data_IF_190630881313
#
_entry.id   IF_190630881313
#
_cell.length_a   1.000
_cell.length_b   1.000
_cell.length_c   1.000
_cell.angle_alpha   90.00
_cell.angle_beta   90.00
_cell.angle_gamma   90.00
#
_symmetry.space_group_name_H-M   'P 1'
#
loop_
_entity.id
_entity.type
_entity.pdbx_description
1 polymer ?
#
# COMPACT_ATOMS: atom_id res chain seq x y z
N UNK A 1 -3.52 -14.74 -32.90
CA UNK A 1 -4.87 -14.07 -32.74
C UNK A 1 -4.00 -12.68 -31.76
N UNK A 2 -4.58 -11.44 -31.93
CA UNK A 2 -4.10 -10.21 -31.42
C UNK A 2 -4.71 -10.35 -30.04
N UNK A 3 -3.97 -10.16 -29.06
CA UNK A 3 -4.63 -10.10 -27.81
C UNK A 3 -5.57 -8.74 -27.43
N UNK A 4 -6.48 -9.03 -27.09
CA UNK A 4 -7.31 -8.16 -26.76
C UNK A 4 -7.30 -7.35 -25.14
N UNK A 5 -6.52 -6.65 -25.20
CA UNK A 5 -5.89 -5.34 -24.31
C UNK A 5 -7.67 -5.29 -23.12
N UNK A 6 -8.55 -4.92 -23.95
CA UNK A 6 -9.68 -4.48 -22.87
C UNK A 6 -10.10 -5.55 -22.48
N UNK A 7 -10.48 -7.01 -22.84
CA UNK A 7 -10.93 -8.23 -22.11
C UNK A 7 -9.90 -8.77 -20.94
N UNK A 8 -8.95 -8.63 -20.89
CA UNK A 8 -7.99 -8.87 -19.92
C UNK A 8 -7.92 -8.13 -18.94
N UNK A 9 -7.87 -6.67 -19.17
CA UNK A 9 -7.88 -5.34 -18.16
C UNK A 9 -9.17 -5.78 -17.34
N UNK A 10 -10.66 -5.71 -18.08
CA UNK A 10 -11.52 -6.09 -17.40
C UNK A 10 -11.92 -7.37 -16.49
N UNK A 11 -11.63 -8.53 -16.74
CA UNK A 11 -11.03 -9.36 -16.05
C UNK A 11 -10.29 -9.07 -14.73
N UNK A 12 -9.02 -8.49 -14.75
CA UNK A 12 -8.10 -8.18 -13.84
C UNK A 12 -8.74 -7.40 -13.04
N UNK A 13 -10.02 -6.97 -13.44
CA UNK A 13 -10.37 -5.75 -12.35
C UNK A 13 -9.89 -4.21 -12.88
N UNK A 14 -8.59 -4.35 -13.81
CA UNK A 14 -8.24 -3.02 -14.10
C UNK A 14 -9.09 -1.41 -14.65
N UNK A 15 -9.25 -0.69 -13.91
CA UNK A 15 -9.74 0.23 -14.26
C UNK A 15 -9.07 1.30 -15.10
N UNK A 16 -8.79 1.53 -16.62
CA UNK A 16 -7.73 2.28 -17.39
C UNK A 16 -8.19 3.70 -17.47
N UNK A 17 -9.15 4.28 -16.77
CA UNK A 17 -8.90 6.01 -16.72
C UNK A 17 -7.79 5.68 -15.61
N UNK A 18 -7.58 7.44 -16.19
CA UNK A 18 -6.95 7.90 -14.86
C UNK A 18 -5.25 8.38 -15.10
N UNK A 19 -4.92 8.29 -16.84
CA UNK A 19 -3.97 7.95 -16.69
C UNK A 19 -2.72 6.95 -17.06
N UNK A 20 -3.26 5.59 -16.77
CA UNK A 20 -2.62 4.34 -17.28
C UNK A 20 -3.03 4.07 -18.60
N UNK A 21 -3.60 4.71 -18.88
CA UNK A 21 -4.32 3.74 -20.71
C UNK A 21 -2.53 3.30 -21.27
N UNK A 22 -1.66 4.43 -21.40
CA UNK A 22 -0.26 4.35 -21.99
C UNK A 22 0.69 3.59 -21.31
N UNK A 23 0.20 2.97 -19.91
CA UNK A 23 1.17 2.15 -19.20
C UNK A 23 0.61 0.51 -19.47
N UNK A 24 -0.44 0.50 -19.77
CA UNK A 24 -1.10 -1.28 -20.32
C UNK A 24 -0.56 -1.07 -21.79
N UNK A 25 0.41 -1.04 -22.19
CA UNK A 25 0.71 -1.72 -23.61
C UNK A 25 0.36 -3.21 -23.82
N UNK A 26 0.40 -3.53 -25.40
CA UNK A 26 0.00 -4.80 -25.56
C UNK A 26 1.37 -5.94 -25.02
N UNK A 27 2.29 -5.16 -25.30
CA UNK A 27 3.56 -5.88 -24.26
C UNK A 27 3.33 -6.24 -22.64
N UNK A 28 3.00 -5.37 -21.85
CA UNK A 28 2.59 -4.92 -20.32
C UNK A 28 1.58 -6.05 -20.19
N UNK A 29 0.76 -5.64 -20.96
CA UNK A 29 -0.75 -6.66 -20.86
C UNK A 29 -0.53 -8.25 -21.07
N UNK A 30 0.42 -8.38 -22.04
CA UNK A 30 0.78 -9.86 -22.58
C UNK A 30 1.86 -10.12 -20.74
N UNK A 31 2.62 -9.80 -20.58
CA UNK A 31 3.43 -9.62 -18.84
C UNK A 31 2.75 -10.13 -18.16
N UNK A 32 1.36 -9.38 -18.43
CA UNK A 32 0.45 -9.57 -16.96
C UNK A 32 -0.69 -10.74 -16.91
N UNK A 33 -0.93 -11.20 -18.00
CA UNK A 33 -1.39 -12.32 -18.09
C UNK A 33 -0.67 -13.81 -18.01
N UNK A 34 0.55 -13.74 -18.76
CA UNK A 34 1.89 -14.39 -18.23
C UNK A 34 2.25 -14.41 -16.61
N UNK A 35 2.06 -13.62 -16.14
CA UNK A 35 2.27 -13.44 -14.33
C UNK A 35 0.90 -14.32 -13.88
N UNK A 36 0.13 -14.26 -14.09
CA UNK A 36 -1.37 -14.43 -13.71
C UNK A 36 -1.62 -15.79 -14.37
N UNK A 37 -1.00 -16.35 -15.15
CA UNK A 37 -1.32 -17.66 -15.63
C UNK A 37 -0.04 -18.83 -14.31
N UNK A 38 0.93 -17.78 -14.01
CA UNK A 38 1.83 -18.58 -13.42
C UNK A 38 1.14 -18.61 -11.95
N UNK A 39 0.56 -17.50 -11.04
CA UNK A 39 -0.15 -17.17 -9.89
C UNK A 39 -1.34 -18.23 -9.71
N UNK A 40 -1.70 -18.40 -10.69
CA UNK A 40 -3.15 -18.55 -10.34
C UNK A 40 -3.19 -20.29 -10.04
N UNK A 41 -2.05 -21.18 -9.90
CA UNK A 41 -2.20 -22.34 -9.37
C UNK A 41 -1.68 -22.28 -7.85
N UNK A 42 -1.42 -21.41 -7.53
CA UNK A 42 -1.58 -21.26 -5.87
C UNK A 42 -2.89 -20.43 -5.50
N UNK A 43 -3.36 -20.77 -4.35
CA UNK A 43 -3.37 -19.83 -3.25
C UNK A 43 -3.41 -18.33 -2.80
N UNK A 44 -3.41 -17.57 -3.56
CA UNK A 44 -2.57 -16.24 -3.24
C UNK A 44 -3.34 -15.00 -3.23
N UNK A 45 -2.63 -14.02 -1.94
CA UNK A 45 -3.64 -12.71 -1.97
C UNK A 45 -2.65 -11.12 -2.71
N UNK A 46 -3.31 -10.13 -2.37
CA UNK A 46 -5.21 -10.08 -2.07
C UNK A 46 -5.72 -10.65 -2.94
N UNK A 47 -7.41 -10.70 -3.16
CA UNK A 47 -8.32 -11.34 -4.33
C UNK A 47 -7.66 -10.10 -5.40
N UNK A 48 -8.31 -11.21 -6.35
CA UNK A 48 -7.74 -10.73 -8.09
C UNK A 48 -8.68 -9.14 -7.96
N UNK A 49 -9.52 -8.68 -7.42
CA UNK A 49 -9.97 -7.43 -7.81
C UNK A 49 -9.23 -6.17 -6.72
N UNK A 50 -8.56 -6.73 -5.84
CA UNK A 50 -7.65 -5.95 -5.32
C UNK A 50 -5.99 -5.66 -5.95
N UNK A 51 -5.84 -6.73 -6.63
CA UNK A 51 -4.60 -7.10 -7.03
C UNK A 51 -3.66 -5.11 -7.88
N UNK A 52 -4.61 -4.46 -8.66
CA UNK A 52 -4.44 -3.53 -9.45
C UNK A 52 -5.17 -2.01 -8.21
N UNK A 53 -5.16 -2.24 -7.28
CA UNK A 53 -5.66 -0.98 -6.13
C UNK A 53 -5.10 0.35 -6.87
N UNK A 54 -4.11 0.41 -6.86
CA UNK A 54 -3.26 1.55 -6.99
C UNK A 54 -3.79 2.40 -8.36
N UNK A 55 -4.80 1.27 -9.68
CA UNK A 55 -5.26 2.24 -10.67
C UNK A 55 -5.94 2.88 -9.84
N UNK A 56 -7.11 3.04 -9.08
CA UNK A 56 -7.97 4.00 -8.61
C UNK A 56 -7.58 5.44 -7.95
N UNK A 57 -6.67 5.68 -8.30
CA UNK A 57 -5.82 7.61 -8.00
C UNK A 57 -5.66 7.51 -9.49
N UNK A 58 -5.82 8.17 -9.87
CA UNK A 58 -5.44 9.11 -11.54
C UNK A 58 -3.75 9.29 -11.03
N UNK A 59 -3.41 9.56 -12.08
CA UNK A 59 -1.56 9.40 -11.63
C UNK A 59 -1.09 10.72 -11.78
N UNK A 60 -2.43 12.06 -12.24
CA UNK A 60 -2.38 13.57 -12.19
C UNK A 60 -2.55 13.58 -10.32
N UNK A 61 -2.84 13.04 -9.52
CA UNK A 61 -3.38 12.95 -8.36
C UNK A 61 -2.64 12.47 -7.41
N UNK A 62 -1.75 11.57 -7.80
CA UNK A 62 -0.93 10.71 -7.04
C UNK A 62 0.27 12.25 -6.31
N UNK A 63 0.13 12.52 -5.12
CA UNK A 63 1.24 13.04 -4.13
C UNK A 63 2.25 12.40 -3.39
N UNK A 64 1.75 11.36 -3.24
CA UNK A 64 2.99 10.36 -2.18
C UNK A 64 2.39 8.94 -2.71
N UNK A 65 3.56 8.65 -2.58
CA UNK A 65 3.69 7.04 -2.75
C UNK A 65 4.60 6.22 -1.64
N UNK A 66 3.54 5.35 -0.85
CA UNK A 66 4.28 4.83 0.62
C UNK A 66 4.80 3.17 0.05
N UNK A 67 6.04 3.16 -0.04
CA UNK A 67 6.36 1.71 -0.88
C UNK A 67 6.20 0.87 -0.12
N UNK A 68 5.58 -0.34 -0.15
CA UNK A 68 5.67 -1.51 0.21
C UNK A 68 6.69 -2.73 -0.24
N UNK A 69 7.07 -3.62 0.26
CA UNK A 69 7.49 -4.80 -0.64
C UNK A 69 6.49 -5.49 -1.14
N UNK A 70 5.65 -6.82 -0.32
CA UNK A 70 4.74 -7.44 -0.58
C UNK A 70 3.74 -7.35 0.50
N UNK A 71 2.66 -7.92 -0.12
CA UNK A 71 1.44 -8.27 0.25
C UNK A 71 1.37 -9.22 1.78
N UNK A 72 0.59 -8.97 2.72
CA UNK A 72 0.76 -9.79 3.45
C UNK A 72 0.12 -11.10 3.31
N UNK A 73 0.96 -12.45 3.52
CA UNK A 73 0.89 -13.97 3.29
C UNK A 73 -0.31 -14.45 4.20
N UNK A 74 -0.97 -14.15 5.15
CA UNK A 74 -1.60 -14.14 6.57
C UNK A 74 -3.52 -13.86 6.28
N UNK A 75 -4.14 -14.68 6.96
CA UNK A 75 -5.61 -14.53 6.32
C UNK A 75 -6.60 -14.87 7.85
N UNK A 76 -7.53 -14.61 7.80
CA UNK A 76 -7.85 -14.97 8.63
C UNK A 76 -9.46 -16.40 8.09
N UNK A 77 -10.38 -16.60 8.76
CA UNK A 77 -10.96 -17.56 8.38
C UNK A 77 -12.69 -16.90 8.62
N UNK A 78 -13.47 -16.98 7.31
CA UNK A 78 -14.50 -16.53 7.89
C UNK A 78 -15.34 -16.10 9.29
N UNK A 79 -16.16 -15.76 9.84
CA UNK A 79 -16.94 -16.10 10.99
C UNK A 79 -18.38 -16.73 10.71
N UNK A 80 -18.84 -16.80 9.37
CA UNK A 80 -20.09 -16.86 8.25
C UNK A 80 -19.33 -18.47 8.00
N UNK A 81 -18.54 -18.73 7.77
CA UNK A 81 -18.15 -20.15 6.82
C UNK A 81 -16.50 -20.22 7.14
N UNK A 82 -16.91 -21.21 8.37
CA UNK A 82 -15.31 -21.28 8.85
C UNK A 82 -13.99 -22.30 7.97
N UNK A 83 -14.77 -22.42 6.74
CA UNK A 83 -13.35 -22.97 5.72
C UNK A 83 -13.59 -21.65 4.94
N UNK A 84 -13.99 -20.71 4.55
CA UNK A 84 -13.52 -19.58 3.37
C UNK A 84 -12.51 -18.75 4.48
N UNK A 85 -11.44 -18.99 3.70
CA UNK A 85 -10.23 -18.14 3.31
C UNK A 85 -10.46 -16.17 3.40
N UNK A 86 -10.57 -15.80 4.37
CA UNK A 86 -10.07 -14.32 3.95
C UNK A 86 -8.50 -13.49 4.76
N UNK A 87 -8.69 -12.72 3.14
CA UNK A 87 -7.12 -12.29 3.36
C UNK A 87 -7.00 -11.16 3.94
N UNK A 88 -5.52 -10.84 5.01
CA UNK A 88 -5.41 -9.48 5.40
C UNK A 88 -4.81 -8.55 4.31
N UNK A 89 -4.35 -9.16 3.37
CA UNK A 89 -3.81 -8.61 2.02
C UNK A 89 -5.27 -7.40 1.76
N UNK A 90 -5.02 -6.49 1.60
CA UNK A 90 -6.11 -5.46 0.60
C UNK A 90 -6.37 -4.69 -0.32
N UNK A 91 -4.63 -4.95 -1.07
CA UNK A 91 -3.69 -4.12 -2.20
C UNK A 91 -3.28 -3.06 -1.82
N UNK A 92 -3.45 -2.42 -0.88
CA UNK A 92 -2.72 -1.41 -0.20
C UNK A 92 -1.62 -1.95 0.66
N UNK A 93 -0.28 -1.58 0.73
CA UNK A 93 0.84 -2.03 1.42
C UNK A 93 0.16 -1.16 2.46
N UNK A 94 0.61 -2.13 3.84
CA UNK A 94 0.82 -1.59 5.61
C UNK A 94 -0.82 -1.78 5.96
N UNK A 95 -1.69 -1.85 4.79
CA UNK A 95 -3.04 -2.09 5.63
C UNK A 95 -3.55 -3.19 5.88
N UNK A 96 -3.94 -3.71 7.27
CA UNK A 96 -4.96 -5.19 7.60
C UNK A 96 -6.09 -4.91 7.25
N UNK A 97 -6.85 -6.27 6.71
CA UNK A 97 -8.29 -5.80 6.17
C UNK A 97 -9.39 -6.44 7.67
N UNK A 98 -8.39 -7.13 8.82
CA UNK A 98 -9.30 -7.40 9.71
C UNK A 98 -9.35 -6.41 10.73
N UNK A 99 -8.74 -4.83 10.60
CA UNK A 99 -8.03 -4.38 11.46
C UNK A 99 -9.88 -2.94 11.44
N UNK A 100 -10.61 -3.09 12.34
CA UNK A 100 -11.50 -2.13 12.69
C UNK A 100 -11.56 -1.10 13.18
N UNK A 101 -10.39 -1.17 14.23
CA UNK A 101 -10.37 0.08 15.69
C UNK A 101 -8.76 -0.10 15.62
N UNK A 102 -7.72 0.97 15.64
CA UNK A 102 -6.80 1.49 16.11
C UNK A 102 -6.41 0.76 17.75
N UNK A 103 -7.21 0.34 18.36
CA UNK A 103 -6.89 -0.39 19.89
C UNK A 103 -6.94 -2.24 19.79
N UNK A 104 -7.54 -2.38 18.30
CA UNK A 104 -7.53 -3.95 17.85
C UNK A 104 -6.39 -4.49 18.14
N UNK A 105 -5.79 -5.72 18.46
CA UNK A 105 -4.53 -6.07 18.73
C UNK A 105 -3.79 -6.12 17.00
N UNK A 106 -2.57 -5.27 17.08
CA UNK A 106 -2.00 -5.13 15.64
C UNK A 106 -0.89 -6.18 16.23
N UNK A 107 -0.92 -6.78 15.15
CA UNK A 107 0.23 -8.13 14.96
C UNK A 107 1.48 -7.13 14.31
N UNK A 108 0.99 -6.71 13.61
CA UNK A 108 1.92 -6.06 12.66
C UNK A 108 2.77 -5.01 12.87
N UNK A 109 4.13 -5.10 13.02
CA UNK A 109 4.98 -4.62 13.89
C UNK A 109 5.01 -2.62 12.98
N UNK A 110 5.19 -3.00 11.59
CA UNK A 110 4.87 -1.76 10.29
C UNK A 110 3.95 -0.95 10.90
N UNK A 111 2.43 -1.65 10.73
CA UNK A 111 1.42 -0.88 11.15
C UNK A 111 1.41 -0.35 12.51
N UNK A 112 1.90 -1.03 13.58
CA UNK A 112 2.22 -0.21 15.38
C UNK A 112 2.85 1.29 14.75
N UNK A 113 4.22 0.70 14.53
CA UNK A 113 5.03 2.02 14.08
C UNK A 113 4.65 3.27 13.50
N UNK A 114 3.96 2.84 12.28
CA UNK A 114 3.43 3.95 11.56
C UNK A 114 2.31 4.25 12.76
N UNK A 115 1.33 4.35 13.28
CA UNK A 115 0.45 4.74 14.15
C UNK A 115 1.45 5.25 15.16
N UNK A 116 2.10 4.95 16.01
CA UNK A 116 3.49 6.37 16.80
C UNK A 116 4.29 6.63 15.97
N UNK A 117 4.43 6.75 15.00
CA UNK A 117 4.90 7.77 13.99
C UNK A 117 3.85 9.29 13.90
N UNK A 118 2.80 8.52 13.87
CA UNK A 118 1.15 9.23 13.47
C UNK A 118 1.63 9.98 15.09
N UNK A 119 1.42 9.84 15.71
CA UNK A 119 1.43 10.40 17.10
C UNK A 119 2.83 11.22 17.55
N UNK A 120 3.13 10.73 17.45
CA UNK A 120 4.53 11.91 17.14
C UNK A 120 4.89 12.77 16.12
N UNK A 121 4.23 12.76 14.77
CA UNK A 121 3.63 13.79 14.14
C UNK A 121 3.12 14.72 14.91
N UNK A 122 2.02 15.04 15.79
CA UNK A 122 0.75 15.62 16.25
C UNK A 122 1.34 15.89 17.59
N UNK A 123 1.70 15.37 18.14
CA UNK A 123 2.37 15.84 19.42
C UNK A 123 4.00 16.09 19.88
N UNK A 124 4.73 15.39 18.95
CA UNK A 124 5.92 15.72 18.76
C UNK A 124 6.82 14.82 20.00
N UNK A 125 6.02 14.04 20.68
CA UNK A 125 6.56 12.78 22.38
C UNK A 125 6.06 11.66 21.64
N UNK A 126 7.48 10.48 22.18
CA UNK A 126 7.24 9.45 21.89
C UNK A 126 6.23 8.77 22.86
N UNK A 127 5.61 7.57 22.83
CA UNK A 127 4.64 7.02 23.69
C UNK A 127 4.75 5.57 23.24
N UNK A 128 4.12 4.61 23.93
CA UNK A 128 3.98 3.31 24.14
C UNK A 128 2.62 3.37 23.34
N UNK A 129 2.80 1.65 22.42
CA UNK A 129 0.94 1.64 21.57
C UNK A 129 -0.21 1.62 22.98
N UNK A 130 -0.05 0.77 23.81
CA UNK A 130 -1.08 0.81 24.92
C UNK A 130 -1.19 2.31 25.23
N UNK A 131 -0.53 3.50 25.53
CA UNK A 131 -1.09 4.86 26.03
C UNK A 131 -1.53 5.76 24.73
N UNK A 132 -1.44 5.19 23.42
CA UNK A 132 -1.55 5.45 22.07
C UNK A 132 -3.00 5.22 22.02
N UNK A 133 -3.42 3.89 22.36
CA UNK A 133 -4.56 3.59 22.38
C UNK A 133 -5.37 4.33 23.39
N UNK A 134 -5.17 4.17 24.77
CA UNK A 134 -6.11 5.12 25.56
C UNK A 134 -6.65 6.85 25.23
N UNK A 135 -5.44 7.25 24.39
CA UNK A 135 -5.31 8.33 24.24
C UNK A 135 -6.65 8.84 23.23
N UNK A 136 -6.57 7.47 21.94
CA UNK A 136 -7.64 7.53 20.98
C UNK A 136 -8.98 7.15 21.90
N UNK A 137 -8.66 6.31 22.64
CA UNK A 137 -10.39 5.92 23.24
C UNK A 137 -10.59 6.95 23.91
N UNK A 138 -9.70 7.69 24.99
CA UNK A 138 -10.50 8.87 25.57
C UNK A 138 -10.52 10.42 24.73
N UNK A 139 -10.26 9.70 22.99
CA UNK A 139 -10.17 11.61 22.63
C UNK A 139 -9.31 12.39 22.47
N UNK A 140 -8.13 11.92 23.40
CA UNK A 140 -7.28 13.09 23.74
C UNK A 140 -6.41 13.06 22.26
N UNK A 141 -6.56 11.90 21.16
CA UNK A 141 -5.51 11.86 20.17
C UNK A 141 -6.88 11.12 19.12
N UNK A 142 -6.75 12.12 18.16
CA UNK A 142 -8.06 11.53 16.70
C UNK A 142 -6.78 11.49 15.86
N UNK A 143 -7.44 10.36 15.46
CA UNK A 143 -7.31 9.61 13.97
C UNK A 143 -8.32 8.84 13.96
N UNK A 144 -8.72 9.02 12.41
CA UNK A 144 -9.60 8.29 11.67
C UNK A 144 -9.86 6.65 11.97
N UNK A 145 -10.47 5.76 11.72
CA UNK A 145 -10.45 4.39 11.90
C UNK A 145 -9.59 3.79 10.79
N UNK A 146 -9.10 2.73 11.10
CA UNK A 146 -7.82 2.10 10.30
C UNK A 146 -8.60 2.02 8.86
N UNK A 147 -9.38 1.12 8.12
CA UNK A 147 -10.16 1.30 7.06
C UNK A 147 -10.33 2.92 6.29
N UNK A 148 -10.47 3.78 7.21
CA UNK A 148 -11.47 5.16 6.75
C UNK A 148 -9.80 5.89 6.80
N UNK A 149 -8.74 6.01 7.91
CA UNK A 149 -7.78 6.19 7.79
C UNK A 149 -6.78 5.62 6.00
N UNK A 150 -6.98 4.91 5.27
CA UNK A 150 -6.26 4.44 4.20
C UNK A 150 -7.20 5.23 3.32
N UNK A 151 -8.30 4.95 3.13
CA UNK A 151 -9.70 5.39 2.46
C UNK A 151 -9.19 6.93 2.16
N UNK A 152 -9.24 7.49 3.35
CA UNK A 152 -8.97 8.92 3.52
C UNK A 152 -7.76 9.67 3.01
N UNK A 153 -6.81 8.95 2.79
CA UNK A 153 -5.53 8.91 2.10
C UNK A 153 -5.43 9.06 1.14
N UNK A 154 -6.18 8.17 0.40
CA UNK A 154 -6.20 7.69 -1.36
C UNK A 154 -6.88 8.35 -1.82
N UNK A 155 -8.04 9.19 -1.42
CA UNK A 155 -8.75 10.39 -1.22
C UNK A 155 -7.88 11.49 -2.01
N UNK A 156 -6.92 11.51 -0.87
CA UNK A 156 -5.80 13.44 -1.20
C UNK A 156 -4.53 12.97 -1.94
N UNK A 157 -5.16 11.50 -2.92
CA UNK A 157 -3.71 11.10 -3.35
C UNK A 157 -2.68 10.45 -2.84
N UNK A 158 -2.64 10.10 -1.46
CA UNK A 158 -1.68 8.92 -0.81
C UNK A 158 -1.82 7.33 -1.41
N UNK A 159 -0.55 6.80 -2.46
CA UNK A 159 -0.73 5.64 -2.97
C UNK A 159 0.22 4.94 -2.22
N UNK A 160 -0.78 3.51 -1.42
CA UNK A 160 0.07 2.53 -0.44
C UNK A 160 0.36 1.50 -1.47
N UNK A 161 1.46 1.36 -2.24
CA UNK A 161 1.75 0.56 -3.37
C UNK A 161 2.87 -0.71 -3.26
N UNK A 162 3.01 -1.65 -3.16
CA UNK A 162 3.45 -3.02 -3.02
C UNK A 162 4.09 -2.91 -4.35
N UNK A 163 5.81 -3.47 -4.28
CA UNK A 163 6.59 -3.31 -5.54
C UNK A 163 6.09 -5.03 -5.85
N UNK A 164 5.78 -5.62 -4.92
CA UNK A 164 5.22 -6.84 -5.39
C UNK A 164 3.58 -7.45 -5.30
N UNK A 165 2.88 -7.65 -6.45
CA UNK A 165 1.64 -7.33 -6.09
C UNK A 165 0.53 -8.51 -5.37
N UNK A 166 1.17 -9.93 -5.70
CA UNK A 166 0.62 -10.91 -5.00
C UNK A 166 1.69 -11.76 -3.92
N UNK A 167 1.16 -11.90 -3.50
CA UNK A 167 1.99 -13.32 -2.52
C UNK A 167 1.10 -14.61 -2.22
N UNK A 168 2.12 -15.65 -2.54
CA UNK A 168 1.35 -17.12 -1.91
C UNK A 168 1.20 -17.09 -0.76
N UNK A 169 -0.38 -17.81 -1.03
CA UNK A 169 -0.84 -17.76 1.27
C UNK A 169 0.24 -18.70 1.97
N UNK A 170 0.94 -18.04 3.24
CA UNK A 170 1.24 -18.30 4.26
C UNK A 170 3.04 -18.29 3.96
N UNK A 171 3.69 -17.86 2.61
CA UNK A 171 4.56 -17.99 2.08
C UNK A 171 4.75 -16.30 1.73
N UNK A 172 5.53 -15.28 2.28
CA UNK A 172 6.08 -13.81 2.38
C UNK A 172 7.22 -14.17 1.47
N UNK A 173 6.70 -13.17 0.50
CA UNK A 173 8.42 -12.60 -0.69
C UNK A 173 8.16 -14.19 -2.23
N UNK A 174 7.31 -15.13 -2.01
CA UNK A 174 6.91 -16.11 -2.69
C UNK A 174 7.12 -15.15 -4.58
N UNK A 175 6.36 -14.27 -4.71
CA UNK A 175 6.22 -13.64 -6.48
C UNK A 175 7.00 -12.83 -6.67
N UNK A 176 7.95 -12.42 -5.54
CA UNK A 176 8.83 -11.20 -5.90
C UNK A 176 9.53 -11.24 -7.20
N UNK A 177 9.89 -12.02 -7.82
CA UNK A 177 10.97 -11.81 -8.64
C UNK A 177 9.52 -11.99 -10.33
N UNK A 178 8.60 -12.50 -10.14
CA UNK A 178 7.50 -12.40 -10.96
C UNK A 178 7.02 -11.15 -11.38
N UNK A 179 6.73 -10.08 -10.21
CA UNK A 179 6.53 -8.94 -10.19
C UNK A 179 7.71 -8.03 -10.19
N UNK A 180 8.69 -8.02 -10.45
CA UNK A 180 10.10 -7.53 -10.55
C UNK A 180 9.91 -6.11 -11.70
N UNK A 181 10.16 -6.54 -12.93
CA UNK A 181 10.25 -5.84 -14.07
C UNK A 181 8.37 -5.34 -14.17
N UNK A 182 7.61 -5.93 -14.72
CA UNK A 182 5.99 -5.12 -13.92
C UNK A 182 6.47 -3.81 -13.05
N UNK A 183 6.33 -4.13 -11.89
CA UNK A 183 6.66 -3.41 -10.95
C UNK A 183 7.74 -2.18 -11.06
N UNK A 184 8.76 -2.30 -11.56
CA UNK A 184 9.88 -1.30 -12.22
C UNK A 184 9.68 -0.33 -13.76
N UNK A 185 8.82 -0.82 -14.18
CA UNK A 185 8.22 0.13 -15.15
C UNK A 185 7.11 0.31 -14.67
N UNK A 186 6.07 0.42 -13.73
CA UNK A 186 5.22 1.01 -13.09
C UNK A 186 5.79 1.96 -12.39
N UNK A 187 6.73 2.10 -11.85
CA UNK A 187 7.80 3.02 -10.90
C UNK A 187 8.54 4.05 -11.87
N UNK A 188 9.07 3.38 -12.83
CA UNK A 188 9.46 4.58 -13.99
C UNK A 188 8.26 5.56 -14.76
N UNK A 189 7.03 4.72 -14.65
CA UNK A 189 6.04 5.13 -16.01
C UNK A 189 5.38 6.13 -14.72
N UNK A 190 4.95 6.41 -13.49
CA UNK A 190 4.30 7.05 -12.65
C UNK A 190 5.58 8.08 -12.02
N UNK A 191 6.67 8.07 -12.05
CA UNK A 191 7.61 9.19 -12.30
C UNK A 191 8.07 9.76 -13.63
N UNK A 192 8.17 9.64 -14.26
CA UNK A 192 7.75 9.96 -15.36
C UNK A 192 6.29 10.78 -16.06
N UNK A 193 5.63 10.70 -15.98
CA UNK A 193 3.91 11.23 -15.84
C UNK A 193 3.75 12.11 -14.93
N UNK A 194 4.20 11.66 -13.83
CA UNK A 194 3.91 12.86 -12.46
C UNK A 194 5.53 13.44 -11.59
N UNK A 195 6.56 13.59 -12.19
CA UNK A 195 7.58 13.99 -11.54
C UNK A 195 7.24 14.47 -10.28
N UNK A 196 6.17 15.58 -9.57
CA UNK A 196 6.43 15.42 -8.66
C UNK A 196 5.66 14.82 -7.42
N UNK A 197 5.54 13.71 -7.36
CA UNK A 197 5.35 12.34 -6.62
C UNK A 197 6.44 12.33 -5.59
N UNK A 198 6.46 12.59 -4.80
CA UNK A 198 6.89 12.19 -3.25
C UNK A 198 6.86 10.70 -2.79
N UNK A 199 7.72 10.06 -2.90
CA UNK A 199 8.11 8.69 -2.82
C UNK A 199 9.16 7.96 -1.23
N UNK A 200 8.30 7.96 -0.82
CA UNK A 200 8.42 7.15 1.14
C UNK A 200 9.14 5.79 0.96
N UNK A 201 10.51 5.35 0.70
CA UNK A 201 11.31 4.50 0.61
C UNK A 201 11.69 4.04 2.29
N UNK A 202 10.60 3.38 2.33
CA UNK A 202 10.80 2.63 3.95
C UNK A 202 11.80 1.62 4.01
N UNK A 203 13.03 1.60 4.21
CA UNK A 203 13.95 0.21 4.41
C UNK A 203 14.50 0.67 3.32
N UNK A 204 16.03 -0.59 3.31
CA UNK A 204 16.76 -0.61 2.42
C UNK A 204 16.35 -1.55 0.83
N UNK A 205 15.31 -2.26 1.19
CA UNK A 205 14.80 -2.82 0.52
C UNK A 205 14.21 -1.86 -0.68
N UNK A 206 13.29 -1.23 -0.18
CA UNK A 206 12.87 -0.42 -1.03
C UNK A 206 13.90 0.91 -2.24
N UNK A 207 14.76 1.18 -0.90
CA UNK A 207 15.87 1.92 -1.26
C UNK A 207 16.81 1.29 -2.42
N UNK A 208 17.33 0.41 -2.33
CA UNK A 208 17.69 -0.21 -3.03
C UNK A 208 16.75 -0.75 -4.94
N UNK A 209 15.47 -1.47 -4.33
CA UNK A 209 14.91 -1.88 -5.56
C UNK A 209 14.45 -0.63 -6.40
N UNK A 210 14.18 1.01 -5.81
CA UNK A 210 13.42 1.80 -6.54
C UNK A 210 13.78 3.24 -6.28
N UNK A 211 14.92 3.59 -5.49
CA UNK A 211 15.53 4.39 -5.24
C UNK A 211 16.81 5.24 -6.45
N UNK A 212 16.73 4.60 -7.07
CA UNK A 212 17.68 5.47 -8.43
C UNK A 212 16.39 5.36 -9.62
N UNK A 213 15.19 5.39 -9.87
CA UNK A 213 14.40 4.99 -10.71
C UNK A 213 13.17 6.40 -10.51
N UNK A 214 13.48 7.09 -9.09
CA UNK A 214 12.41 8.61 -8.47
C UNK A 214 13.15 9.18 -8.33
N UNK A 215 12.61 10.33 -8.65
CA UNK A 215 13.14 11.85 -8.74
C UNK A 215 12.84 12.43 -6.94
N UNK A 216 12.13 12.60 -6.49
CA UNK A 216 11.50 13.12 -5.25
C UNK A 216 11.56 11.75 -3.98
N UNK A 217 12.58 11.28 -3.68
CA UNK A 217 12.64 9.98 -2.26
C UNK A 217 12.83 10.63 -1.32
N UNK A 218 12.21 10.38 -0.09
CA UNK A 218 12.19 10.35 1.37
C UNK A 218 12.35 9.39 1.65
N UNK A 219 13.54 8.56 1.61
CA UNK A 219 14.82 7.71 2.80
C UNK A 219 14.04 7.44 4.42
N UNK A 220 14.33 6.53 4.55
CA UNK A 220 13.61 6.79 5.88
C UNK A 220 14.21 4.70 6.14
N UNK A 221 13.77 4.28 7.72
CA UNK A 221 14.52 3.09 8.21
C UNK A 221 13.02 2.58 7.88
N UNK A 222 12.61 1.15 7.57
CA UNK A 222 11.56 0.48 7.65
C UNK A 222 10.95 0.41 8.88
N UNK A 223 9.54 0.67 8.02
CA UNK A 223 8.25 0.68 9.84
C UNK A 223 8.38 -0.51 10.71
N UNK A 224 9.29 -1.33 10.36
CA UNK A 224 9.03 -2.22 11.55
C UNK A 224 10.56 -2.28 12.89
N UNK A 225 11.08 -1.04 12.75
CA UNK A 225 12.29 -0.29 13.51
C UNK A 225 11.48 0.76 14.15
N UNK A 226 12.42 1.09 15.40
CA UNK A 226 11.64 1.90 16.14
C UNK A 226 12.63 3.68 15.50
N UNK A 227 13.26 3.28 14.96
CA UNK A 227 13.87 4.48 14.29
C UNK A 227 12.82 4.91 13.16
N UNK A 228 12.27 4.73 12.24
CA UNK A 228 11.25 5.19 11.80
C UNK A 228 10.22 5.82 12.15
N UNK A 229 10.00 5.65 13.97
CA UNK A 229 8.89 6.30 14.82
C UNK A 229 9.24 8.01 14.63
N UNK A 230 11.10 8.07 15.03
CA UNK A 230 11.70 9.63 14.65
C UNK A 230 12.10 9.90 13.78
N UNK A 231 12.20 9.11 12.88
CA UNK A 231 12.72 10.12 11.41
C UNK A 231 11.29 10.58 10.42
N UNK A 232 9.66 9.83 10.73
CA UNK A 232 8.60 10.31 11.19
C UNK A 232 8.30 10.86 9.29
N UNK A 233 8.50 9.40 8.12
CA UNK A 233 8.26 10.44 7.05
C UNK A 233 7.49 11.87 6.66
N UNK A 234 6.46 10.94 7.12
CA UNK A 234 5.07 12.06 7.40
C UNK A 234 5.32 13.56 7.09
N UNK A 235 5.78 14.24 7.68
CA UNK A 235 6.58 15.40 8.07
C UNK A 235 6.99 15.84 6.88
N UNK A 236 7.40 15.50 6.08
CA UNK A 236 8.53 15.54 4.76
C UNK A 236 7.03 15.73 3.62
N UNK A 237 6.55 15.29 3.92
CA UNK A 237 5.07 15.51 3.39
C UNK A 237 4.46 16.53 2.84
N UNK A 238 4.10 17.16 2.32
CA UNK A 238 3.25 18.76 2.12
C UNK A 238 1.77 18.40 1.70
N UNK A 239 1.06 19.02 2.29
CA UNK A 239 -0.25 19.25 1.85
C UNK A 239 -1.09 17.47 2.06
N UNK A 240 -0.57 17.17 2.73
CA UNK A 240 -1.76 15.72 3.68
C UNK A 240 -2.39 15.98 4.77
N UNK A 241 -3.62 16.01 5.17
CA UNK A 241 -4.03 15.56 5.98
C UNK A 241 -3.84 14.09 6.66
N UNK A 242 -2.53 13.84 7.73
CA UNK A 242 -2.46 12.38 7.67
C UNK A 242 -3.63 12.02 8.87
N UNK A 243 -4.63 13.08 9.73
CA UNK A 243 -5.48 12.73 10.46
C UNK A 243 -7.41 12.37 10.43
N UNK A 244 -7.45 13.10 8.65
CA UNK A 244 -8.93 13.14 9.11
C UNK A 244 -9.34 14.12 9.28
N UNK A 245 -8.91 15.29 10.39
CA UNK A 245 -9.16 16.36 10.66
C UNK A 245 -10.30 17.55 9.95
N UNK A 246 -10.33 17.52 8.60
CA UNK A 246 -10.77 18.06 7.81
C UNK A 246 -12.25 17.56 7.83
N UNK A 247 -12.13 16.89 7.87
CA UNK A 247 -13.67 15.63 7.99
C UNK A 247 -14.33 15.90 8.90
N UNK A 248 -13.95 16.81 10.44
CA UNK A 248 -14.85 17.07 11.05
C UNK A 248 -15.43 18.77 11.14
N UNK A 249 -14.59 19.13 10.13
CA UNK A 249 -15.67 20.79 9.69
C UNK A 249 -16.78 21.08 9.40
#
# INVERSE_FOLDING_TARGET
MALNISSVLDELNIQISNGYQEFFTENRVQQLVDIMDTVKNDTFFPSILNIFRFTNIPVENIKCIFVGQDPYASYKFSDELKEDIVPEATGRSFEVNSMNTWTDKIKQSSLRNILKSLYYLQTGEKETLEKIREKISSGCFFILSPHDWFNYLEEQGVMFLNTCLTVKKDEPGSHIELWNDFSNDLVRYLNEKNPKIQWILAGKVAQNAIGSMVNNSICTSHPRLDSFVRECPFKLVDDIDWFGKTMQS
#
